data_IF_056065116758
#
_entry.id   IF_056065116758
#
_cell.length_a   1.000
_cell.length_b   1.000
_cell.length_c   1.000
_cell.angle_alpha   90.00
_cell.angle_beta   90.00
_cell.angle_gamma   90.00
#
_symmetry.space_group_name_H-M   'P 1'
#
loop_
_entity.id
_entity.type
_entity.pdbx_description
1 polymer ?
#
# COMPACT_ATOMS: atom_id res chain seq x y z
N UNK A 1 -27.05 -21.91 -36.48
CA UNK A 1 -26.71 -21.99 -35.09
C UNK A 1 -25.67 -21.34 -34.04
N UNK A 2 -26.53 -20.76 -33.77
CA UNK A 2 -25.86 -19.41 -32.89
C UNK A 2 -25.40 -20.50 -31.05
N UNK A 3 -23.86 -20.25 -31.21
CA UNK A 3 -22.89 -21.45 -29.99
C UNK A 3 -23.97 -21.57 -28.76
N UNK A 4 -24.95 -20.69 -28.45
CA UNK A 4 -25.10 -20.26 -27.47
C UNK A 4 -27.00 -20.24 -27.14
N UNK A 5 -27.63 -21.21 -26.30
CA UNK A 5 -28.81 -21.56 -26.56
C UNK A 5 -29.94 -20.89 -24.89
N UNK A 6 -29.72 -19.90 -25.26
CA UNK A 6 -30.96 -19.11 -24.83
C UNK A 6 -30.12 -18.91 -22.76
N UNK A 7 -29.67 -19.40 -22.43
CA UNK A 7 -29.35 -19.18 -20.93
C UNK A 7 -28.39 -17.91 -20.73
N UNK A 8 -29.05 -16.98 -20.20
CA UNK A 8 -28.08 -15.72 -19.67
C UNK A 8 -27.78 -15.64 -18.35
N UNK A 9 -26.90 -16.12 -17.20
CA UNK A 9 -25.50 -14.79 -17.81
C UNK A 9 -24.55 -15.78 -18.99
N UNK A 10 -24.42 -15.40 -20.49
CA UNK A 10 -23.35 -16.58 -21.20
C UNK A 10 -22.01 -16.51 -20.81
N UNK A 11 -21.68 -15.52 -19.45
CA UNK A 11 -20.24 -15.73 -18.85
C UNK A 11 -20.62 -15.17 -17.56
N UNK A 12 -21.20 -16.66 -17.03
CA UNK A 12 -21.08 -16.13 -15.72
C UNK A 12 -19.63 -16.05 -15.05
N UNK A 13 -19.39 -14.52 -14.43
CA UNK A 13 -18.30 -14.05 -13.88
C UNK A 13 -18.30 -14.13 -12.72
N UNK A 14 -16.88 -15.10 -12.70
CA UNK A 14 -16.42 -15.56 -11.05
C UNK A 14 -15.91 -14.32 -10.71
N UNK A 15 -16.48 -13.42 -9.95
CA UNK A 15 -15.81 -12.40 -9.06
C UNK A 15 -14.70 -12.78 -8.31
N UNK A 16 -13.62 -13.06 -9.02
CA UNK A 16 -12.07 -12.82 -8.40
C UNK A 16 -11.77 -11.57 -8.31
N UNK A 17 -11.41 -11.35 -6.78
CA UNK A 17 -11.14 -10.53 -6.02
C UNK A 17 -9.49 -10.15 -6.44
N UNK A 18 -9.45 -9.18 -7.12
CA UNK A 18 -7.92 -8.57 -7.73
C UNK A 18 -6.72 -8.97 -6.53
N UNK A 19 -6.13 -9.62 -6.67
CA UNK A 19 -5.09 -9.91 -6.03
C UNK A 19 -3.82 -9.14 -5.36
N UNK A 20 -3.94 -8.11 -6.17
CA UNK A 20 -3.40 -6.50 -6.38
C UNK A 20 -4.34 -5.57 -6.62
N UNK A 21 -3.52 -4.42 -6.14
CA UNK A 21 -4.49 -3.40 -6.22
C UNK A 21 -4.35 -2.52 -7.80
N UNK A 22 -5.12 -2.39 -8.41
CA UNK A 22 -5.31 -1.79 -10.02
C UNK A 22 -4.36 -0.37 -10.42
N UNK A 23 -4.52 0.33 -9.06
CA UNK A 23 -3.32 1.51 -9.68
C UNK A 23 -2.20 0.99 -9.11
N UNK A 24 -1.71 0.08 -7.94
CA UNK A 24 -0.44 -0.46 -8.13
C UNK A 24 0.42 -1.32 -9.22
N UNK A 25 -0.81 -2.37 -9.51
CA UNK A 25 -0.46 -2.62 -11.34
C UNK A 25 0.15 -2.02 -12.25
N UNK A 26 -0.61 -0.56 -12.15
CA UNK A 26 -0.18 0.47 -13.24
C UNK A 26 0.48 1.01 -13.15
N UNK A 27 1.49 1.34 -12.23
CA UNK A 27 2.77 2.29 -11.34
C UNK A 27 3.57 0.99 -11.65
N UNK A 28 3.75 0.25 -11.26
CA UNK A 28 4.71 -0.73 -11.60
C UNK A 28 4.93 -0.94 -12.84
N UNK A 29 3.86 -1.50 -14.06
CA UNK A 29 3.87 -1.44 -15.70
C UNK A 29 4.63 -0.20 -16.28
N UNK A 30 4.02 1.34 -15.40
CA UNK A 30 4.91 2.32 -16.09
C UNK A 30 6.25 1.86 -15.88
N UNK A 31 6.82 2.20 -14.69
CA UNK A 31 7.79 2.40 -14.28
C UNK A 31 8.82 0.99 -14.96
N UNK A 32 8.56 -0.29 -15.22
CA UNK A 32 8.82 -1.61 -16.04
C UNK A 32 9.16 -1.13 -17.33
N UNK A 33 8.46 0.00 -17.90
CA UNK A 33 8.36 0.21 -19.77
C UNK A 33 9.51 1.13 -19.62
N UNK A 34 9.17 2.52 -18.47
CA UNK A 34 10.80 3.38 -18.49
C UNK A 34 11.48 2.51 -18.23
N UNK A 35 11.95 1.67 -17.44
CA UNK A 35 13.58 0.47 -17.23
C UNK A 35 13.63 -0.22 -18.36
N UNK A 36 12.87 -0.50 -19.43
CA UNK A 36 13.01 -1.33 -20.60
C UNK A 36 13.86 -0.25 -21.64
N UNK A 37 12.78 0.92 -21.38
CA UNK A 37 13.03 1.77 -22.40
C UNK A 37 14.84 2.15 -22.41
N UNK A 38 15.06 2.62 -21.17
CA UNK A 38 16.40 3.05 -20.46
C UNK A 38 17.28 1.92 -21.08
N UNK A 39 16.98 0.65 -20.58
CA UNK A 39 17.72 -0.54 -20.95
C UNK A 39 18.20 -0.86 -22.52
N UNK A 40 17.14 -0.04 -23.35
CA UNK A 40 17.26 -0.63 -24.99
C UNK A 40 18.18 0.92 -25.42
N UNK A 41 18.50 2.01 -24.71
CA UNK A 41 19.49 2.83 -25.50
C UNK A 41 20.80 3.05 -24.69
N UNK A 42 20.96 1.38 -23.57
CA UNK A 42 22.20 1.53 -23.28
C UNK A 42 23.18 1.53 -24.23
N UNK A 43 23.03 0.25 -25.48
CA UNK A 43 24.41 0.29 -26.52
C UNK A 43 24.62 1.74 -26.91
N UNK A 44 23.86 2.78 -26.84
CA UNK A 44 24.40 3.77 -27.41
C UNK A 44 25.27 4.98 -26.65
N UNK A 45 25.36 4.41 -25.48
CA UNK A 45 26.01 5.42 -24.34
C UNK A 45 27.69 4.42 -24.15
N UNK A 46 28.92 5.67 -24.59
CA UNK A 46 30.34 5.36 -24.65
C UNK A 46 30.63 4.59 -23.35
N UNK A 47 31.80 3.75 -23.45
CA UNK A 47 33.08 3.37 -22.39
C UNK A 47 32.48 3.10 -21.05
N UNK A 48 33.15 3.26 -20.33
CA UNK A 48 33.03 2.85 -19.17
C UNK A 48 32.19 3.84 -17.60
N UNK A 49 31.67 4.95 -18.23
CA UNK A 49 30.75 5.82 -18.06
C UNK A 49 29.05 5.38 -17.87
N UNK A 50 29.01 4.06 -18.92
CA UNK A 50 27.90 3.35 -18.91
C UNK A 50 27.31 2.82 -17.56
N UNK A 51 28.03 2.10 -16.70
CA UNK A 51 27.39 1.96 -14.91
C UNK A 51 26.84 2.36 -14.72
N UNK A 52 27.80 3.32 -14.64
CA UNK A 52 27.02 4.83 -13.74
C UNK A 52 25.88 5.34 -13.81
N UNK A 53 26.12 5.46 -14.92
CA UNK A 53 24.81 6.04 -16.23
C UNK A 53 23.63 5.18 -15.57
N UNK A 54 23.54 3.51 -15.70
CA UNK A 54 22.67 3.08 -15.89
C UNK A 54 22.11 2.50 -13.89
N UNK A 55 23.31 2.70 -12.98
CA UNK A 55 23.45 2.76 -11.81
C UNK A 55 22.45 4.00 -11.09
N UNK A 56 22.50 5.20 -11.95
CA UNK A 56 21.87 6.37 -11.62
C UNK A 56 20.41 6.07 -11.97
N UNK A 57 20.10 6.15 -13.27
CA UNK A 57 18.67 6.15 -13.50
C UNK A 57 18.25 4.72 -13.30
N UNK A 58 18.89 3.63 -12.99
CA UNK A 58 17.94 2.66 -12.31
C UNK A 58 17.81 2.96 -10.76
N UNK A 59 18.56 3.20 -9.95
CA UNK A 59 18.16 4.26 -8.65
C UNK A 59 17.16 5.28 -8.53
N UNK A 60 17.36 6.15 -9.31
CA UNK A 60 16.37 7.46 -9.37
C UNK A 60 14.95 6.77 -9.59
N UNK A 61 14.93 5.85 -10.49
CA UNK A 61 14.30 5.12 -11.09
C UNK A 61 13.18 4.35 -9.93
N UNK A 62 13.98 3.83 -9.17
CA UNK A 62 13.62 2.97 -8.06
C UNK A 62 12.88 3.96 -6.89
N UNK A 63 13.99 5.22 -6.41
CA UNK A 63 12.98 5.66 -5.59
C UNK A 63 11.82 6.45 -6.02
N UNK A 64 12.08 6.79 -6.99
CA UNK A 64 10.52 6.89 -7.60
C UNK A 64 8.72 6.14 -7.72
N UNK A 65 9.63 5.09 -8.32
CA UNK A 65 8.75 3.59 -8.22
C UNK A 65 8.48 3.71 -6.50
N UNK A 66 8.85 3.87 -5.60
CA UNK A 66 8.89 3.48 -4.46
C UNK A 66 7.50 4.31 -3.72
N UNK A 67 8.16 5.79 -4.18
CA UNK A 67 7.55 6.86 -4.04
C UNK A 67 5.85 6.91 -3.86
N UNK A 68 5.63 6.48 -5.53
CA UNK A 68 4.38 6.04 -6.06
C UNK A 68 3.61 5.03 -5.40
N UNK A 69 3.96 3.97 -5.14
CA UNK A 69 3.77 2.59 -4.74
C UNK A 69 3.32 2.74 -3.87
N UNK A 70 4.32 3.04 -2.95
CA UNK A 70 3.34 3.05 -1.58
C UNK A 70 2.72 4.16 -0.76
N UNK A 71 2.42 5.41 -1.68
CA UNK A 71 1.32 6.40 -2.02
C UNK A 71 -0.19 5.47 -2.50
N UNK A 72 -0.07 4.71 -2.85
CA UNK A 72 -1.50 4.03 -2.96
C UNK A 72 -1.54 2.31 -2.61
N UNK A 73 -0.25 2.38 -2.15
CA UNK A 73 -0.36 0.92 -0.90
C UNK A 73 -1.35 0.88 0.39
N UNK A 74 -1.91 -0.85 0.28
CA UNK A 74 -3.08 -0.40 1.48
C UNK A 74 -1.83 -1.17 2.62
N UNK A 75 -0.80 -1.44 2.69
CA UNK A 75 0.15 -2.28 3.54
C UNK A 75 0.84 -1.40 4.45
N UNK A 76 0.04 -0.29 4.93
CA UNK A 76 0.91 0.40 5.99
C UNK A 76 0.77 -0.19 7.08
N UNK A 77 -0.48 -0.32 7.83
CA UNK A 77 -0.55 -1.53 9.13
C UNK A 77 -1.31 -2.40 8.72
N UNK A 78 -0.76 -3.54 8.87
CA UNK A 78 -1.59 -4.96 8.75
C UNK A 78 -1.94 -6.02 10.21
N UNK A 79 -3.41 -6.40 10.05
CA UNK A 79 -3.27 -7.59 10.98
C UNK A 79 -4.39 -8.32 10.79
N UNK A 80 -3.54 -9.46 10.81
CA UNK A 80 -4.33 -10.70 10.64
C UNK A 80 -4.90 -11.59 11.48
N UNK A 81 -5.87 -12.22 11.87
CA UNK A 81 -6.36 -13.09 12.28
C UNK A 81 -7.44 -14.20 12.20
N UNK A 82 -7.20 -15.52 12.73
CA UNK A 82 -8.28 -16.80 12.08
C UNK A 82 -8.97 -16.63 13.77
N UNK A 83 -10.28 -16.98 12.82
CA UNK A 83 -11.28 -17.27 14.18
C UNK A 83 -12.70 -17.40 13.76
N UNK A 84 -13.08 -18.07 14.79
CA UNK A 84 -14.41 -18.34 14.11
C UNK A 84 -15.80 -17.55 14.48
N UNK A 85 -15.80 -17.39 13.03
CA UNK A 85 -17.38 -15.75 13.04
C UNK A 85 -18.75 -16.06 12.73
N UNK A 86 -19.42 -15.33 12.81
CA UNK A 86 -20.63 -15.25 12.52
C UNK A 86 -20.56 -14.82 11.33
N UNK A 87 -21.10 -15.14 10.30
CA UNK A 87 -21.23 -15.28 8.82
C UNK A 87 -22.12 -14.63 7.86
N UNK A 88 -23.12 -14.65 8.19
CA UNK A 88 -24.74 -13.86 7.67
C UNK A 88 -25.66 -13.85 8.74
N UNK A 89 -26.80 -12.69 8.57
CA UNK A 89 -27.77 -12.19 9.35
C UNK A 89 -28.80 -13.68 8.56
N UNK A 90 -29.59 -13.81 9.86
CA UNK A 90 -30.59 -15.16 9.71
C UNK A 90 -29.78 -16.67 9.50
N UNK A 91 -28.59 -16.57 9.53
CA UNK A 91 -28.00 -17.79 10.13
C UNK A 91 -27.39 -17.97 11.05
N UNK A 92 -27.46 -18.87 12.00
CA UNK A 92 -26.82 -19.51 13.23
C UNK A 92 -25.22 -20.06 13.14
N UNK A 93 -25.16 -20.74 11.86
CA UNK A 93 -23.74 -21.48 11.19
C UNK A 93 -22.64 -20.44 11.61
N UNK A 94 -21.77 -21.09 12.09
CA UNK A 94 -20.37 -19.99 12.26
C UNK A 94 -19.58 -20.64 11.24
N UNK A 95 -18.59 -20.12 10.72
CA UNK A 95 -17.24 -19.84 9.20
C UNK A 95 -16.15 -19.79 10.21
N UNK A 96 -15.28 -20.88 10.09
CA UNK A 96 -13.79 -20.72 9.87
C UNK A 96 -13.22 -19.82 9.17
N UNK A 97 -12.54 -18.76 9.40
CA UNK A 97 -12.04 -17.50 8.51
C UNK A 97 -11.53 -16.77 8.72
N UNK A 98 -9.96 -16.78 7.75
CA UNK A 98 -9.02 -15.66 8.14
C UNK A 98 -9.41 -14.40 7.94
N UNK A 99 -9.46 -12.98 8.39
CA UNK A 99 -9.48 -11.77 8.73
C UNK A 99 -8.35 -10.99 8.41
N UNK A 100 -8.72 -10.87 7.22
CA UNK A 100 -7.17 -9.64 7.13
C UNK A 100 -7.91 -8.07 7.23
N UNK A 101 -7.08 -7.33 7.80
CA UNK A 101 -7.46 -5.91 8.08
C UNK A 101 -5.53 -5.07 7.28
N UNK A 102 -6.12 -4.49 6.15
CA UNK A 102 -4.86 -3.95 5.18
C UNK A 102 -5.30 -2.29 5.44
N UNK A 103 -4.70 -1.32 6.37
CA UNK A 103 -4.90 0.14 6.60
C UNK A 103 -4.00 0.48 5.35
N UNK A 104 -4.64 1.27 4.55
CA UNK A 104 -3.66 2.25 4.10
C UNK A 104 -3.83 3.88 3.94
N UNK A 105 -3.34 4.66 3.40
CA UNK A 105 -3.09 5.99 3.51
C UNK A 105 -4.83 6.45 2.57
N UNK A 106 -5.04 6.19 1.81
CA UNK A 106 -6.00 6.35 1.37
C UNK A 106 -7.86 5.49 1.33
N UNK A 107 -7.85 4.95 2.38
CA UNK A 107 -8.58 3.89 2.56
C UNK A 107 -7.89 2.31 3.33
N UNK A 108 -9.18 1.44 3.76
CA UNK A 108 -8.52 0.28 4.25
C UNK A 108 -9.14 -0.88 3.16
N UNK A 109 -8.78 -1.99 3.26
CA UNK A 109 -8.91 -3.23 2.86
C UNK A 109 -9.30 -3.97 3.57
N UNK A 110 -10.58 -4.96 3.68
CA UNK A 110 -10.52 -5.89 4.60
C UNK A 110 -10.81 -7.00 3.69
N UNK A 111 -9.89 -8.48 4.51
CA UNK A 111 -9.94 -9.36 3.95
C UNK A 111 -10.89 -10.59 4.23
N UNK A 112 -11.46 -11.37 4.15
CA UNK A 112 -12.17 -11.98 4.67
C UNK A 112 -11.77 -13.69 3.77
N UNK A 113 -11.00 -14.71 4.15
CA UNK A 113 -10.84 -16.01 3.54
C UNK A 113 -11.50 -17.00 4.24
N UNK A 114 -11.89 -17.96 3.78
CA UNK A 114 -12.49 -19.18 4.54
C UNK A 114 -11.22 -19.86 4.78
N UNK A 115 -11.61 -21.00 5.72
CA UNK A 115 -10.01 -22.17 5.92
C UNK A 115 -11.00 -23.47 5.92
N UNK A 116 -11.49 -24.43 5.10
CA UNK A 116 -11.23 -24.02 3.70
C UNK A 116 -12.14 -23.43 3.12
N UNK A 117 -11.90 -22.61 1.89
CA UNK A 117 -12.20 -21.31 1.29
C UNK A 117 -14.07 -21.88 0.52
N UNK A 118 -14.13 -23.04 0.58
CA UNK A 118 -15.53 -23.72 0.77
C UNK A 118 -16.04 -23.88 1.78
N UNK A 119 -16.99 -23.31 2.36
CA UNK A 119 -17.68 -23.86 3.14
C UNK A 119 -19.37 -23.33 3.68
N UNK A 120 -19.88 -23.93 3.86
CA UNK A 120 -21.59 -23.57 3.52
C UNK A 120 -22.06 -23.59 2.43
N UNK A 121 -21.36 -24.68 1.53
CA UNK A 121 -22.06 -24.25 -0.25
C UNK A 121 -21.30 -22.80 -0.68
N UNK A 122 -21.09 -22.19 0.29
CA UNK A 122 -20.40 -20.91 -0.44
C UNK A 122 -18.71 -20.75 -0.60
N UNK A 123 -18.66 -19.82 -1.62
CA UNK A 123 -16.59 -19.49 -1.91
C UNK A 123 -16.80 -18.16 -0.66
N UNK A 124 -16.01 -18.37 0.12
CA UNK A 124 -15.56 -17.63 1.06
C UNK A 124 -14.24 -16.75 1.09
N UNK A 125 -14.19 -15.93 -0.09
CA UNK A 125 -13.20 -14.90 -0.67
C UNK A 125 -13.32 -13.84 -0.75
N UNK A 126 -13.94 -12.76 0.22
CA UNK A 126 -13.95 -11.56 0.55
C UNK A 126 -12.51 -10.49 0.50
N UNK A 127 -12.40 -9.14 -0.79
CA UNK A 127 -11.63 -8.35 -0.40
C UNK A 127 -12.31 -7.27 -0.62
N UNK A 128 -12.96 -6.76 0.38
CA UNK A 128 -13.72 -5.35 0.28
C UNK A 128 -12.58 -3.68 0.37
N UNK A 129 -12.68 -3.43 -0.33
CA UNK A 129 -12.28 -1.56 -0.17
C UNK A 129 -12.99 -0.82 -0.03
N UNK A 130 -12.52 -0.15 1.35
CA UNK A 130 -13.60 1.05 2.03
C UNK A 130 -12.27 2.45 1.82
N UNK A 131 -12.77 3.15 1.04
CA UNK A 131 -11.79 4.83 0.11
C UNK A 131 -12.36 5.50 1.22
N UNK A 132 -11.49 6.48 2.39
CA UNK A 132 -11.95 7.65 2.59
C UNK A 132 -10.73 9.10 1.89
N UNK A 133 -10.47 8.89 0.58
CA UNK A 133 -10.20 10.22 0.40
C UNK A 133 -11.23 11.52 0.36
N UNK A 134 -9.95 12.62 0.45
CA UNK A 134 -11.27 14.04 0.70
C UNK A 134 -12.27 13.97 -0.73
N UNK A 135 -13.34 14.25 -0.82
CA UNK A 135 -14.64 14.49 -1.58
C UNK A 135 -14.95 12.94 -1.51
N UNK A 136 -14.95 11.66 -1.10
CA UNK A 136 -15.48 10.43 -1.02
C UNK A 136 -16.18 10.20 0.66
N UNK A 137 -17.23 10.18 0.61
CA UNK A 137 -18.31 9.93 1.26
C UNK A 137 -17.96 8.35 2.37
N UNK A 138 -17.09 8.02 3.09
CA UNK A 138 -17.12 6.67 3.47
C UNK A 138 -18.43 6.42 4.43
N UNK A 139 -19.77 6.88 4.65
CA UNK A 139 -20.52 6.79 5.52
C UNK A 139 -21.67 6.24 4.59
N UNK A 140 -21.61 6.76 3.16
CA UNK A 140 -22.34 5.97 2.36
C UNK A 140 -21.97 4.91 1.74
N UNK A 141 -20.54 4.94 1.49
CA UNK A 141 -20.13 3.46 0.98
C UNK A 141 -20.51 2.51 2.11
N UNK A 142 -20.34 2.66 3.22
CA UNK A 142 -20.30 1.33 4.49
C UNK A 142 -21.95 1.72 4.50
N UNK A 143 -22.84 2.38 4.38
CA UNK A 143 -24.33 1.97 3.87
C UNK A 143 -25.09 1.12 2.92
N UNK A 144 -24.30 1.65 1.88
CA UNK A 144 -24.53 0.70 0.49
C UNK A 144 -23.78 -0.61 0.61
N UNK A 145 -22.58 -1.13 1.80
CA UNK A 145 -22.36 -2.29 1.78
C UNK A 145 -22.93 -2.97 2.42
N UNK A 146 -23.66 -2.50 3.40
CA UNK A 146 -25.04 -2.72 4.26
C UNK A 146 -26.35 -3.61 3.50
N UNK A 147 -26.38 -2.22 2.76
CA UNK A 147 -27.41 -2.60 1.81
C UNK A 147 -27.73 -4.36 1.08
N UNK A 148 -25.97 -4.39 0.53
CA UNK A 148 -25.61 -5.40 -0.34
C UNK A 148 -25.75 -6.46 0.46
N UNK A 149 -25.57 -6.25 1.91
CA UNK A 149 -25.33 -7.42 2.84
C UNK A 149 -23.95 -8.32 3.06
N UNK A 150 -23.27 -7.66 3.01
CA UNK A 150 -21.65 -8.01 2.79
C UNK A 150 -21.83 -8.84 4.38
N UNK A 151 -20.54 -9.42 4.62
CA UNK A 151 -20.56 -10.68 5.74
C UNK A 151 -20.09 -9.96 6.88
N UNK A 152 -21.05 -10.62 8.43
CA UNK A 152 -20.62 -9.78 9.78
C UNK A 152 -19.07 -9.08 9.72
N UNK A 153 -18.21 -9.99 9.57
CA UNK A 153 -16.86 -9.74 10.14
C UNK A 153 -16.22 -8.45 9.33
N UNK A 154 -16.54 -8.35 8.29
CA UNK A 154 -16.23 -7.76 6.87
C UNK A 154 -17.16 -5.94 7.69
N UNK A 155 -18.14 -6.02 7.90
CA UNK A 155 -18.91 -4.66 8.01
C UNK A 155 -18.96 -4.42 9.27
N UNK A 156 -18.10 -5.06 10.45
CA UNK A 156 -17.95 -5.21 11.65
C UNK A 156 -16.86 -4.65 12.04
N UNK A 157 -15.72 -4.85 10.92
CA UNK A 157 -14.43 -3.78 10.78
C UNK A 157 -14.38 -2.55 9.75
N UNK A 158 -15.43 -2.63 9.07
CA UNK A 158 -16.11 -1.27 8.83
C UNK A 158 -16.06 0.17 9.27
N UNK A 159 -17.29 -0.37 10.15
CA UNK A 159 -18.05 0.02 11.28
C UNK A 159 -16.80 1.17 11.76
N UNK A 160 -15.93 0.24 12.40
CA UNK A 160 -14.74 0.71 13.36
C UNK A 160 -13.73 2.16 12.85
N UNK A 161 -14.51 1.88 11.16
CA UNK A 161 -13.66 3.10 10.75
C UNK A 161 -14.45 4.29 10.42
N UNK A 162 -15.90 4.32 10.77
CA UNK A 162 -16.77 5.25 10.40
C UNK A 162 -16.39 6.06 11.20
N UNK A 163 -16.92 7.54 10.54
CA UNK A 163 -16.33 8.62 11.35
C UNK A 163 -17.46 8.75 12.72
N UNK A 164 -18.44 8.57 12.43
CA UNK A 164 -19.32 8.45 14.21
C UNK A 164 -18.68 7.20 15.00
N UNK A 165 -17.82 6.24 14.65
CA UNK A 165 -17.36 5.06 15.33
C UNK A 165 -17.00 6.20 16.75
N UNK A 166 -16.79 5.66 18.36
CA UNK A 166 -16.15 5.93 19.44
C UNK A 166 -14.80 5.63 19.14
N UNK A 167 -14.53 4.47 18.58
CA UNK A 167 -13.11 4.35 18.16
C UNK A 167 -12.59 4.98 17.64
N UNK A 168 -13.28 5.78 17.42
CA UNK A 168 -12.65 6.88 16.40
C UNK A 168 -11.36 6.79 15.63
N UNK A 169 -11.12 5.62 15.05
CA UNK A 169 -10.51 4.92 14.05
C UNK A 169 -10.37 5.94 13.02
N UNK A 170 -11.09 6.19 12.39
CA UNK A 170 -11.57 7.39 10.83
C UNK A 170 -10.74 8.69 11.31
N UNK A 171 -11.07 9.50 12.80
CA UNK A 171 -10.21 10.61 13.25
C UNK A 171 -8.82 10.48 13.32
N UNK A 172 -8.54 9.20 13.56
CA UNK A 172 -6.98 8.91 13.30
C UNK A 172 -6.16 8.33 12.26
N UNK A 173 -6.82 8.10 10.86
CA UNK A 173 -6.08 7.85 10.18
C UNK A 173 -6.94 9.17 9.20
N UNK A 174 -7.64 9.56 8.95
CA UNK A 174 -8.38 10.52 8.03
C UNK A 174 -8.30 12.07 8.67
N UNK A 175 -8.48 12.21 9.64
CA UNK A 175 -8.59 13.68 10.39
C UNK A 175 -7.25 14.08 10.74
N UNK A 176 -6.70 15.41 10.15
CA UNK A 176 -5.86 16.02 10.94
C UNK A 176 -6.63 16.36 12.49
N UNK A 177 -5.64 16.08 13.51
CA UNK A 177 -4.97 17.04 14.81
C UNK A 177 -4.52 18.54 14.14
N UNK A 178 -4.68 19.87 14.80
CA UNK A 178 -4.88 21.04 13.98
C UNK A 178 -3.40 21.40 13.12
N UNK A 179 -2.63 20.16 12.97
CA UNK A 179 -1.39 21.14 12.31
C UNK A 179 -0.72 19.56 11.33
N UNK A 180 -1.21 18.79 11.25
CA UNK A 180 -0.37 17.56 10.32
C UNK A 180 -1.30 16.37 9.79
N UNK A 181 -2.12 16.26 9.72
CA UNK A 181 -3.07 15.36 9.36
C UNK A 181 -3.18 14.78 7.77
N UNK A 182 -3.50 16.33 6.86
CA UNK A 182 -3.11 16.36 5.35
C UNK A 182 -2.02 16.09 4.91
N UNK A 183 -0.76 16.29 5.55
CA UNK A 183 0.43 16.21 5.49
C UNK A 183 1.03 15.26 5.03
N UNK A 184 0.54 13.28 5.62
CA UNK A 184 1.77 12.37 4.91
C UNK A 184 1.17 12.38 3.74
N UNK A 185 0.18 12.38 3.01
CA UNK A 185 -0.18 12.24 1.16
C UNK A 185 0.19 13.52 0.68
N UNK A 186 0.28 14.67 1.02
CA UNK A 186 0.51 15.81 0.46
C UNK A 186 2.39 16.10 1.00
N UNK A 187 2.56 15.57 2.14
CA UNK A 187 4.42 15.32 1.95
C UNK A 187 4.83 14.50 0.83
N UNK A 188 4.35 12.65 1.05
CA UNK A 188 4.45 12.53 -0.17
C UNK A 188 4.38 12.51 -1.84
N UNK A 189 3.35 13.48 -1.74
CA UNK A 189 3.68 14.37 -2.95
C UNK A 189 4.48 15.33 -3.20
N UNK A 190 4.96 16.25 -2.27
CA UNK A 190 5.95 17.13 -2.15
C UNK A 190 7.05 16.52 -2.46
N UNK A 191 7.32 15.18 -1.51
CA UNK A 191 8.76 14.27 -2.02
C UNK A 191 8.51 13.85 -3.29
N UNK A 192 7.47 13.23 -4.04
CA UNK A 192 7.38 13.10 -5.64
C UNK A 192 7.92 14.50 -6.30
N UNK A 193 7.29 15.66 -6.20
CA UNK A 193 7.62 16.78 -6.77
C UNK A 193 9.34 16.93 -6.73
N UNK A 194 9.76 17.06 -5.49
CA UNK A 194 11.16 17.24 -5.04
C UNK A 194 12.61 15.91 -6.48
N UNK A 195 11.90 14.75 -6.05
CA UNK A 195 11.73 13.54 -6.69
C UNK A 195 12.27 13.90 -8.35
N UNK A 196 11.04 14.64 -9.02
CA UNK A 196 10.93 15.04 -10.40
C UNK A 196 11.81 16.36 -10.88
N UNK A 197 12.24 17.44 -9.36
CA UNK A 197 12.90 18.49 -9.67
C UNK A 197 14.62 18.13 -9.43
N UNK A 198 14.86 17.00 -8.76
CA UNK A 198 16.28 16.28 -8.39
C UNK A 198 16.59 15.73 -9.95
N UNK A 199 15.54 14.92 -10.54
CA UNK A 199 15.98 14.43 -11.83
C UNK A 199 15.99 15.90 -12.92
N UNK A 200 15.36 16.44 -12.67
CA UNK A 200 15.47 17.57 -13.75
C UNK A 200 17.34 18.28 -13.56
N UNK A 201 17.29 18.71 -12.26
CA UNK A 201 18.57 19.10 -11.80
C UNK A 201 19.81 18.41 -12.18
N UNK A 202 19.61 16.82 -11.91
CA UNK A 202 20.41 16.22 -12.29
C UNK A 202 21.00 16.09 -13.77
N UNK A 203 20.18 16.51 -14.57
CA UNK A 203 20.35 16.54 -16.20
C UNK A 203 20.76 17.73 -16.56
N UNK A 204 20.71 18.76 -15.84
CA UNK A 204 21.63 20.07 -15.96
C UNK A 204 22.81 19.79 -15.46
N UNK A 205 24.08 20.29 -15.77
CA UNK A 205 25.56 20.62 -15.40
C UNK A 205 25.52 20.82 -13.99
N UNK A 206 24.61 20.87 -13.16
CA UNK A 206 24.96 21.56 -11.79
C UNK A 206 24.20 20.52 -10.48
N UNK A 207 25.33 18.92 -10.32
CA UNK A 207 25.20 17.98 -9.81
C UNK A 207 24.68 18.72 -8.03
N UNK A 208 25.38 19.60 -7.68
CA UNK A 208 25.29 20.03 -6.39
C UNK A 208 23.89 20.08 -6.05
N UNK A 209 22.44 20.81 -6.70
CA UNK A 209 21.44 21.11 -6.21
C UNK A 209 20.59 19.88 -6.43
N UNK A 210 21.11 19.28 -7.61
CA UNK A 210 20.53 17.76 -7.71
C UNK A 210 20.45 16.69 -6.55
N UNK A 211 21.61 16.99 -5.86
CA UNK A 211 21.97 15.97 -4.87
C UNK A 211 21.03 16.59 -3.50
N UNK A 212 21.10 17.94 -3.40
CA UNK A 212 20.14 18.32 -2.06
C UNK A 212 18.98 18.05 -2.33
N UNK A 213 18.22 18.19 -3.53
CA UNK A 213 17.04 17.82 -3.64
C UNK A 213 16.77 15.99 -3.62
N UNK A 214 17.36 15.37 -3.92
CA UNK A 214 17.22 13.92 -3.45
C UNK A 214 17.41 13.60 -2.08
N UNK A 215 18.36 14.27 -1.58
CA UNK A 215 18.22 14.94 -0.02
C UNK A 215 17.26 14.86 0.72
N UNK A 216 16.90 16.42 0.62
CA UNK A 216 15.52 17.06 1.04
C UNK A 216 13.96 15.87 0.85
N UNK A 217 14.21 15.24 -0.66
CA UNK A 217 13.20 14.12 -0.85
C UNK A 217 13.17 13.09 0.13
N UNK A 218 14.42 12.38 0.58
CA UNK A 218 14.15 11.22 1.37
C UNK A 218 13.76 11.49 2.89
N UNK A 219 14.55 12.64 3.20
CA UNK A 219 13.80 13.64 4.67
C UNK A 219 12.34 13.92 4.65
N UNK A 220 11.51 14.39 3.34
CA UNK A 220 10.27 14.00 3.53
C UNK A 220 9.72 13.13 3.44
N UNK A 221 10.23 12.01 2.95
CA UNK A 221 9.91 10.53 2.73
C UNK A 221 10.05 9.54 4.22
N UNK A 222 10.91 10.23 5.14
CA UNK A 222 11.00 9.39 6.14
C UNK A 222 10.15 10.45 7.41
N UNK A 223 9.96 12.20 7.43
CA UNK A 223 8.81 12.60 7.59
C UNK A 223 7.49 12.00 7.66
N UNK A 224 7.35 11.44 6.61
CA UNK A 224 6.06 10.92 6.60
C UNK A 224 5.65 9.53 7.02
N UNK A 225 7.04 8.85 7.63
CA UNK A 225 7.02 7.53 8.18
C UNK A 225 7.03 7.64 9.61
N UNK A 226 7.33 8.84 9.82
CA UNK A 226 7.58 9.29 11.17
C UNK A 226 5.91 9.70 11.53
N UNK A 227 5.46 10.34 11.01
CA UNK A 227 3.93 11.06 10.68
C UNK A 227 3.02 9.91 11.46
N UNK A 228 3.13 8.83 10.39
CA UNK A 228 2.32 7.50 10.60
C UNK A 228 3.03 6.82 11.61
N UNK A 229 4.06 6.33 12.25
CA UNK A 229 4.24 6.15 13.32
C UNK A 229 3.90 7.13 14.55
N UNK A 230 3.77 7.85 14.10
CA UNK A 230 3.28 8.93 15.41
C UNK A 230 1.97 8.99 15.63
N UNK A 231 0.85 8.24 14.59
CA UNK A 231 -0.76 8.20 14.43
C UNK A 231 -0.40 7.06 14.95
N UNK A 232 0.19 5.99 14.66
CA UNK A 232 -0.25 4.65 15.32
C UNK A 232 0.14 4.64 16.67
N UNK A 233 0.83 4.87 16.90
CA UNK A 233 1.29 4.61 18.31
C UNK A 233 -0.07 4.95 19.40
N UNK A 234 -1.16 5.68 19.04
CA UNK A 234 -2.35 5.70 19.84
C UNK A 234 -3.07 4.41 19.78
N UNK A 235 -3.32 4.15 21.09
CA UNK A 235 -3.67 2.87 21.44
C UNK A 235 -4.94 3.08 20.47
N UNK A 236 -5.36 2.11 19.27
CA UNK A 236 -6.26 1.55 18.25
C UNK A 236 -7.39 0.83 19.98
N UNK A 237 -9.14 0.85 19.35
CA UNK A 237 -9.84 0.26 19.87
C UNK A 237 -9.62 -1.14 20.01
N UNK A 238 -9.80 -2.32 21.01
CA UNK A 238 -9.63 -3.49 20.65
C UNK A 238 -10.17 -4.09 19.72
N UNK A 239 -10.08 -4.58 18.84
CA UNK A 239 -10.63 -4.86 17.47
C UNK A 239 -10.43 -6.25 17.69
N UNK A 240 -12.19 -6.85 18.58
CA UNK A 240 -12.72 -8.81 18.87
C UNK A 240 -13.77 -9.18 17.91
N UNK A 241 -13.13 -9.93 17.45
CA UNK A 241 -13.31 -10.97 15.95
C UNK A 241 -14.21 -11.93 16.97
N UNK A 242 -14.78 -12.61 17.45
CA UNK A 242 -15.38 -13.93 18.50
C UNK A 242 -14.41 -13.68 19.28
N UNK A 243 -13.63 -14.59 19.59
CA UNK A 243 -12.38 -15.06 21.08
C UNK A 243 -11.63 -14.62 20.66
N UNK A 244 -11.06 -13.89 19.83
CA UNK A 244 -9.58 -13.68 19.05
C UNK A 244 -9.62 -12.06 19.22
N UNK A 245 -8.84 -11.44 19.45
CA UNK A 245 -7.92 -10.02 19.42
C UNK A 245 -7.34 -9.81 17.97
N UNK A 246 -7.91 -8.93 17.10
CA UNK A 246 -6.94 -8.73 15.96
C UNK A 246 -5.96 -7.69 16.16
N UNK A 247 -4.60 -7.72 16.30
CA UNK A 247 -3.62 -6.85 16.74
C UNK A 247 -3.42 -6.48 15.50
N UNK A 248 -3.08 -5.14 15.11
CA UNK A 248 -2.35 -4.82 13.80
C UNK A 248 -1.14 -4.09 14.07
N UNK A 249 -0.24 -4.59 13.16
CA UNK A 249 1.56 -4.50 13.21
C UNK A 249 1.72 -3.27 11.56
N UNK A 250 3.00 -3.01 11.60
CA UNK A 250 3.44 -2.17 10.58
C UNK A 250 3.77 -3.12 9.29
N UNK A 251 3.12 -2.76 8.25
CA UNK A 251 3.32 -3.39 7.24
C UNK A 251 4.65 -3.22 5.62
N UNK A 252 4.07 -3.87 4.78
CA UNK A 252 5.60 -4.07 4.02
C UNK A 252 5.92 -2.46 3.34
N UNK A 253 5.05 -1.87 3.27
CA UNK A 253 5.02 -0.49 2.73
C UNK A 253 5.86 0.37 3.56
N UNK A 254 5.53 0.58 5.17
CA UNK A 254 6.23 1.06 5.70
C UNK A 254 7.49 0.67 6.15
N UNK A 255 8.33 -0.56 6.23
CA UNK A 255 9.60 -0.88 6.15
C UNK A 255 10.57 -0.43 4.71
N UNK A 256 9.87 -0.86 3.65
CA UNK A 256 10.65 -0.35 2.27
C UNK A 256 10.58 1.31 2.55
N UNK A 257 9.55 1.88 2.76
CA UNK A 257 9.42 3.37 2.43
C UNK A 257 10.66 4.04 4.01
N UNK A 258 10.76 3.76 4.88
CA UNK A 258 11.73 3.27 6.28
C UNK A 258 13.09 2.97 5.53
N UNK A 259 13.46 1.85 4.88
CA UNK A 259 15.25 1.48 4.28
C UNK A 259 15.52 2.31 3.20
N UNK A 260 14.71 2.67 2.33
CA UNK A 260 14.37 3.60 1.56
C UNK A 260 14.99 5.08 1.69
N UNK A 261 14.64 5.95 2.71
CA UNK A 261 14.42 6.70 3.44
C UNK A 261 16.28 6.67 4.10
N UNK A 262 16.17 5.80 4.83
CA UNK A 262 17.60 5.43 5.68
C UNK A 262 18.46 4.65 5.20
N UNK A 263 19.14 5.12 3.70
CA UNK A 263 20.02 4.65 3.11
C UNK A 263 20.96 5.77 3.51
N UNK A 264 21.80 5.18 4.77
CA UNK A 264 22.82 5.40 5.22
C UNK A 264 23.24 4.07 4.80
N UNK A 265 24.48 4.21 4.11
CA UNK A 265 25.22 2.71 4.20
C UNK A 265 25.67 1.80 4.94
N UNK A 266 25.26 1.20 5.72
CA UNK A 266 24.73 0.95 6.98
C UNK A 266 23.87 -0.52 6.83
N UNK A 267 24.54 -1.76 6.81
CA UNK A 267 23.65 -3.17 6.04
C UNK A 267 23.09 -3.46 7.12
N UNK A 268 21.86 -4.09 6.73
CA UNK A 268 20.70 -4.34 7.70
C UNK A 268 21.24 -5.82 8.09
N UNK A 269 21.47 -6.47 9.25
CA UNK A 269 21.42 -7.46 9.85
C UNK A 269 20.78 -8.10 10.52
N UNK A 270 19.35 -8.42 9.38
CA UNK A 270 18.34 -9.18 9.57
C UNK A 270 17.72 -10.01 8.51
N UNK A 271 18.46 -10.35 7.37
CA UNK A 271 18.20 -11.08 6.41
C UNK A 271 19.47 -12.06 6.34
N UNK A 272 18.69 -13.35 6.69
CA UNK A 272 19.55 -14.54 6.62
C UNK A 272 20.76 -14.81 5.21
N UNK A 273 21.69 -15.29 5.40
CA UNK A 273 22.65 -15.85 4.19
C UNK A 273 22.28 -16.26 2.78
N UNK A 274 21.74 -15.73 2.31
CA UNK A 274 21.47 -15.69 0.86
C UNK A 274 21.41 -15.09 -0.45
N UNK A 275 21.26 -13.86 -0.62
CA UNK A 275 20.88 -12.76 -1.59
C UNK A 275 22.04 -11.54 -1.70
N UNK A 276 22.53 -11.46 -2.24
CA UNK A 276 23.52 -10.32 -2.32
C UNK A 276 22.82 -9.11 -2.73
N UNK A 277 22.90 -8.24 -1.89
CA UNK A 277 22.63 -6.74 -1.65
C UNK A 277 23.90 -6.53 -1.88
N UNK A 278 24.41 -5.47 -2.89
CA UNK A 278 25.88 -5.24 -2.66
C UNK A 278 25.29 -3.14 -2.28
N UNK A 279 26.08 -3.04 -1.21
CA UNK A 279 25.29 -1.81 -0.52
C UNK A 279 26.07 -0.50 -1.20
N UNK A 280 25.43 0.78 -1.20
CA UNK A 280 25.86 1.29 -2.52
C UNK A 280 25.38 3.07 -0.96
N UNK A 281 26.71 2.63 -0.82
CA UNK A 281 26.94 4.16 -0.47
C UNK A 281 28.51 4.16 0.08
N UNK A 282 29.55 4.37 -1.07
CA UNK A 282 31.04 4.29 -0.73
C UNK A 282 31.35 4.94 -2.60
N UNK A 283 30.99 5.83 -2.89
CA UNK A 283 31.73 6.26 -4.24
C UNK A 283 32.05 8.17 -3.68
N UNK A 284 33.10 8.04 -2.87
CA UNK A 284 33.58 9.88 -2.34
C UNK A 284 33.76 10.31 -3.88
N UNK A 285 33.61 11.74 -3.70
CA UNK A 285 33.69 12.70 -4.67
C UNK A 285 35.18 12.61 -4.51
N UNK A 286 35.75 12.21 -6.04
CA UNK A 286 37.16 12.89 -6.21
C UNK A 286 37.71 13.11 -7.58
#
# INVERSE_FOLDING_TARGET
MTLWDGVLPFYPQPRHAAGLSVPLLIVILVFLVLAASFLLILPGIRGHSRWFWLVRVLLSLFIGAEIVAAHFSAEWSVGSVSTKTSYKAFSVERVRAHVGLHVGLEGVNITLTGTPVQQLNETIDYNEQFVWRVGQNYAGAYAEALEKGLPYPVLYLAEKFTPSSPCGGYRQYTTPRPLYGEKTLCVRVVAFCFWLLSNMLLSMPVPHYGGLALLTTGAFALFSVFAFASISSVPLCQLRLGSSELTTHYGAAFWITLATGEDRGTRPRWLGEGTGFIPVCAFQFA
#
